data_IF_493656861086
#
_entry.id   IF_493656861086
#
_cell.length_a   1.000
_cell.length_b   1.000
_cell.length_c   1.000
_cell.angle_alpha   90.00
_cell.angle_beta   90.00
_cell.angle_gamma   90.00
#
_symmetry.space_group_name_H-M   'P 1'
#
loop_
_entity.id
_entity.type
_entity.pdbx_description
1 polymer ?
#
# COMPACT_ATOMS: atom_id res chain seq x y z
N UNK A 1 -28.73 4.51 -13.97
CA UNK A 1 -28.10 5.10 -12.87
C UNK A 1 -27.75 3.84 -12.08
N UNK A 2 -27.18 2.87 -11.92
CA UNK A 2 -26.28 2.23 -10.30
C UNK A 2 -26.48 2.64 -9.02
N UNK A 3 -27.23 1.79 -8.37
CA UNK A 3 -27.18 2.12 -6.86
C UNK A 3 -26.00 2.28 -6.44
N UNK A 4 -25.74 3.81 -5.68
CA UNK A 4 -24.62 3.25 -4.50
C UNK A 4 -24.43 2.69 -3.43
N UNK A 5 -23.28 2.20 -2.95
CA UNK A 5 -23.44 1.45 -1.69
C UNK A 5 -24.20 1.92 -0.50
N UNK A 6 -25.06 1.16 0.31
CA UNK A 6 -25.99 1.57 1.09
C UNK A 6 -25.09 1.46 2.57
N UNK A 7 -25.02 2.94 3.35
CA UNK A 7 -24.41 2.91 4.57
C UNK A 7 -24.36 1.33 5.80
N UNK A 8 -25.57 1.37 5.87
CA UNK A 8 -25.73 0.08 6.78
C UNK A 8 -24.84 -1.46 6.12
N UNK A 9 -24.58 -1.57 4.16
CA UNK A 9 -23.52 -2.07 3.67
C UNK A 9 -22.32 -2.28 4.23
N UNK A 10 -21.62 -0.58 4.00
CA UNK A 10 -20.49 -0.33 4.09
C UNK A 10 -20.01 0.00 5.70
N UNK A 11 -20.68 -0.07 6.65
CA UNK A 11 -20.69 -0.29 8.15
C UNK A 11 -20.36 -1.59 8.11
N UNK A 12 -20.98 -2.80 7.21
CA UNK A 12 -20.35 -3.75 8.02
C UNK A 12 -19.74 -4.86 7.16
N UNK A 13 -19.28 -4.11 5.56
CA UNK A 13 -18.22 -4.46 5.35
C UNK A 13 -16.83 -4.06 6.04
N UNK A 14 -16.99 -2.99 6.16
CA UNK A 14 -16.00 -2.26 7.24
C UNK A 14 -15.37 -2.41 7.97
N UNK A 15 -16.34 -3.00 9.20
CA UNK A 15 -16.10 -3.75 10.34
C UNK A 15 -15.24 -4.89 10.08
N UNK A 16 -15.99 -5.92 9.42
CA UNK A 16 -15.68 -6.94 9.04
C UNK A 16 -14.15 -6.99 8.75
N UNK A 17 -13.64 -5.88 7.58
CA UNK A 17 -12.15 -6.16 7.34
C UNK A 17 -11.37 -5.82 8.30
N UNK A 18 -11.74 -5.22 9.55
CA UNK A 18 -10.79 -4.91 10.85
C UNK A 18 -11.01 -6.05 11.57
N UNK A 19 -11.84 -6.61 11.21
CA UNK A 19 -11.75 -8.02 12.39
C UNK A 19 -13.19 -7.55 13.69
N UNK A 20 -13.58 -6.58 13.22
CA UNK A 20 -14.88 -5.88 14.77
C UNK A 20 -15.65 -6.95 14.59
N UNK A 21 -16.13 -7.39 13.84
CA UNK A 21 -16.75 -8.36 13.47
C UNK A 21 -16.25 -9.91 12.53
N UNK A 22 -15.83 -10.81 13.71
CA UNK A 22 -14.73 -12.13 13.29
C UNK A 22 -15.54 -12.56 12.50
N UNK A 23 -14.55 -12.97 11.13
CA UNK A 23 -14.55 -13.67 10.20
C UNK A 23 -13.11 -14.47 10.07
N UNK A 24 -13.14 -15.70 9.20
CA UNK A 24 -11.79 -16.53 9.27
C UNK A 24 -10.54 -15.99 8.39
N UNK A 25 -11.09 -14.95 7.63
CA UNK A 25 -10.09 -13.94 7.20
C UNK A 25 -9.73 -12.32 7.72
N UNK A 26 -9.86 -11.72 9.19
CA UNK A 26 -10.12 -10.65 9.51
C UNK A 26 -8.19 -9.98 9.61
N UNK A 27 -8.35 -8.54 9.42
CA UNK A 27 -6.73 -8.06 9.59
C UNK A 27 -6.20 -8.14 11.05
N UNK A 28 -7.21 -7.93 11.87
CA UNK A 28 -6.74 -8.54 13.28
C UNK A 28 -6.92 -9.55 13.93
N UNK A 29 -7.35 -10.73 13.43
CA UNK A 29 -7.15 -12.32 13.85
C UNK A 29 -5.63 -12.70 12.97
N UNK A 30 -5.72 -12.18 11.64
CA UNK A 30 -4.52 -12.68 10.88
C UNK A 30 -3.06 -11.85 11.88
N UNK A 31 -3.00 -10.52 12.22
CA UNK A 31 -2.07 -10.08 12.44
C UNK A 31 -2.02 -10.91 13.69
N UNK A 32 -3.00 -11.32 14.65
CA UNK A 32 -2.73 -12.52 15.69
C UNK A 32 -1.71 -13.51 15.45
N UNK A 33 -1.71 -13.82 14.44
CA UNK A 33 -1.38 -15.55 14.10
C UNK A 33 0.38 -15.14 13.56
N UNK A 34 0.64 -14.41 12.99
CA UNK A 34 1.95 -13.88 12.58
C UNK A 34 2.98 -14.22 13.59
N UNK A 35 3.84 -15.00 13.25
CA UNK A 35 4.76 -15.89 14.26
C UNK A 35 6.26 -14.77 14.32
N UNK A 36 6.38 -14.75 15.99
CA UNK A 36 6.65 -13.50 16.70
C UNK A 36 7.99 -13.94 16.68
N UNK A 37 8.11 -15.09 17.08
CA UNK A 37 9.41 -15.57 16.97
C UNK A 37 11.06 -15.49 15.74
N UNK A 38 9.88 -16.06 14.68
CA UNK A 38 10.64 -15.57 13.19
C UNK A 38 10.69 -14.10 13.00
N UNK A 39 9.63 -13.05 13.33
CA UNK A 39 10.09 -11.46 12.93
C UNK A 39 11.34 -11.22 14.44
N UNK A 40 11.07 -11.70 15.47
CA UNK A 40 11.95 -11.25 16.27
C UNK A 40 13.67 -11.66 15.68
N UNK A 41 13.58 -13.07 15.04
CA UNK A 41 14.67 -13.34 14.78
C UNK A 41 15.03 -12.81 13.25
N UNK A 42 14.37 -12.42 12.39
CA UNK A 42 14.23 -11.21 11.12
C UNK A 42 15.37 -9.78 11.73
N UNK A 43 14.30 -9.91 12.84
CA UNK A 43 14.86 -8.05 13.79
C UNK A 43 16.98 -8.47 14.12
N UNK A 44 16.98 -9.16 14.44
CA UNK A 44 18.21 -9.87 14.72
C UNK A 44 18.71 -9.93 13.41
N UNK A 45 18.80 -10.19 12.29
CA UNK A 45 19.71 -10.55 11.14
C UNK A 45 19.74 -8.93 10.93
N UNK A 46 18.43 -8.18 11.03
CA UNK A 46 18.62 -6.70 10.39
C UNK A 46 19.31 -6.03 11.13
N UNK A 47 19.47 -6.19 12.30
CA UNK A 47 20.39 -5.56 13.51
C UNK A 47 21.73 -5.53 13.48
N UNK A 48 22.35 -6.40 12.39
CA UNK A 48 23.40 -6.68 12.07
C UNK A 48 24.06 -6.27 10.64
N UNK A 49 22.59 -5.52 10.13
CA UNK A 49 22.98 -5.51 8.36
C UNK A 49 24.30 -4.12 8.67
N UNK A 50 24.69 -3.87 7.37
CA UNK A 50 25.83 -3.22 7.02
C UNK A 50 24.53 -2.14 6.32
N UNK A 51 23.59 -2.61 5.25
CA UNK A 51 22.62 -2.25 4.53
C UNK A 51 21.27 -2.61 4.40
N UNK A 52 20.65 -2.74 4.08
CA UNK A 52 18.88 -2.86 3.79
C UNK A 52 18.66 -2.64 2.77
N UNK A 53 18.58 -3.31 1.81
CA UNK A 53 17.67 -3.31 0.73
C UNK A 53 16.15 -3.75 0.56
N UNK A 54 15.36 -3.07 0.24
CA UNK A 54 13.95 -3.47 0.45
C UNK A 54 13.72 -3.26 -1.11
N UNK A 55 12.48 -4.23 -1.23
CA UNK A 55 12.09 -4.55 -3.24
C UNK A 55 10.62 -5.02 -2.77
N UNK A 56 9.52 -4.98 -3.91
CA UNK A 56 8.35 -5.06 -3.77
C UNK A 56 7.70 -4.35 -5.45
N UNK A 57 6.31 -5.45 -5.55
CA UNK A 57 5.80 -4.60 -6.56
C UNK A 57 4.65 -4.06 -6.41
N UNK A 58 4.24 -2.73 -7.39
CA UNK A 58 2.61 -2.42 -6.93
C UNK A 58 2.83 -1.79 -5.48
N UNK A 59 1.39 -2.65 -4.53
CA UNK A 59 1.88 -2.17 -3.74
C UNK A 59 2.35 -2.94 -2.45
N UNK A 60 3.26 -3.86 -2.79
CA UNK A 60 4.49 -4.37 -2.06
C UNK A 60 5.39 -3.52 -2.49
N UNK A 61 5.59 -2.19 -3.21
CA UNK A 61 6.75 -1.41 -2.81
C UNK A 61 6.24 0.17 -2.47
N UNK A 62 4.79 0.51 -2.48
CA UNK A 62 4.64 1.16 -1.38
C UNK A 62 4.96 1.25 -0.36
N UNK A 63 4.41 -0.44 0.24
CA UNK A 63 4.80 -1.17 1.60
C UNK A 63 6.32 -0.85 1.76
N UNK A 64 7.07 -1.56 0.68
CA UNK A 64 8.24 -1.63 0.84
C UNK A 64 9.07 0.04 1.18
N UNK A 65 8.51 0.77 0.49
CA UNK A 65 9.27 2.30 0.60
C UNK A 65 8.65 2.79 2.51
N UNK A 66 7.75 2.22 2.82
CA UNK A 66 6.78 2.23 4.37
C UNK A 66 8.10 1.83 5.12
N UNK A 67 8.22 0.59 5.34
CA UNK A 67 9.15 -0.37 5.78
C UNK A 67 10.70 0.09 6.07
N UNK A 68 11.20 0.51 4.68
CA UNK A 68 12.36 1.10 4.16
C UNK A 68 12.52 2.04 5.38
N UNK A 69 11.41 3.48 5.71
CA UNK A 69 11.28 4.33 6.53
C UNK A 69 11.12 3.65 7.80
N UNK A 70 10.48 2.86 8.16
CA UNK A 70 10.24 2.84 9.26
C UNK A 70 11.94 2.01 10.19
N UNK A 71 12.75 1.03 9.15
CA UNK A 71 13.83 0.55 9.48
C UNK A 71 14.82 1.85 9.70
N UNK A 72 15.03 2.55 9.07
CA UNK A 72 16.10 3.60 8.96
C UNK A 72 15.40 4.55 10.08
N UNK A 73 14.48 4.91 10.39
CA UNK A 73 13.99 5.27 11.69
C UNK A 73 14.55 4.66 13.17
N UNK A 74 14.12 3.23 12.65
CA UNK A 74 15.31 2.34 13.97
C UNK A 74 16.94 2.76 13.41
N UNK A 75 17.27 3.35 12.95
CA UNK A 75 19.04 3.42 12.75
C UNK A 75 19.56 2.37 11.75
N UNK A 76 18.50 2.06 10.89
CA UNK A 76 19.46 1.39 9.86
C UNK A 76 19.57 1.74 8.43
N UNK A 77 20.66 1.59 7.82
CA UNK A 77 21.29 2.02 6.44
C UNK A 77 19.85 1.64 5.58
N UNK A 78 19.10 2.17 5.69
CA UNK A 78 17.73 1.15 4.55
C UNK A 78 17.69 2.13 2.91
N UNK A 79 17.25 1.23 1.97
CA UNK A 79 16.90 2.00 0.80
C UNK A 79 15.86 0.98 0.28
N UNK A 80 14.72 1.59 -0.49
CA UNK A 80 13.47 0.75 -1.14
C UNK A 80 14.36 1.11 -2.65
N UNK A 81 14.21 -0.43 -3.21
CA UNK A 81 14.45 -0.04 -4.94
C UNK A 81 13.22 0.32 -5.58
N UNK A 82 12.95 2.17 -6.11
CA UNK A 82 12.48 2.38 -6.55
C UNK A 82 12.64 3.26 -8.26
N UNK A 83 13.58 2.90 -8.45
CA UNK A 83 14.44 4.11 -9.13
C UNK A 83 13.76 3.60 -10.82
N UNK A 84 12.78 4.60 -11.80
CA UNK A 84 11.72 4.03 -12.24
C UNK A 84 12.71 4.26 -14.01
N UNK A 85 13.73 5.07 -14.01
CA UNK A 85 15.13 4.61 -14.85
C UNK A 85 15.41 3.27 -15.16
N UNK A 86 16.18 3.22 -13.53
CA UNK A 86 17.10 1.84 -13.80
C UNK A 86 15.75 0.21 -13.74
N UNK A 87 14.76 0.70 -13.38
CA UNK A 87 13.44 -0.47 -13.14
C UNK A 87 13.39 -0.76 -15.03
N UNK A 88 13.29 0.49 -15.62
CA UNK A 88 12.31 0.58 -16.96
C UNK A 88 13.63 0.28 -17.75
N UNK A 89 15.03 1.05 -17.77
CA UNK A 89 15.88 -0.19 -18.63
C UNK A 89 16.31 -1.36 -18.43
N UNK A 90 16.34 -1.56 -17.28
CA UNK A 90 16.23 -3.09 -16.97
C UNK A 90 15.11 -4.07 -17.79
N UNK A 91 13.85 -3.35 -17.50
CA UNK A 91 12.55 -4.35 -18.33
C UNK A 91 12.60 -3.87 -19.93
N UNK A 92 13.41 -3.20 -20.27
CA UNK A 92 13.54 -3.01 -22.02
C UNK A 92 14.36 -3.62 -22.39
N UNK A 93 16.00 -3.92 -21.64
CA UNK A 93 16.94 -4.39 -22.73
C UNK A 93 16.89 -6.19 -21.99
N UNK A 94 16.60 -6.35 -20.76
CA UNK A 94 16.76 -7.29 -20.11
C UNK A 94 15.51 -8.39 -20.02
N UNK A 95 14.60 -7.50 -20.07
CA UNK A 95 12.78 -7.91 -19.41
C UNK A 95 13.16 -7.70 -18.25
N UNK A 96 11.32 -7.64 -18.03
CA UNK A 96 10.81 -7.01 -16.42
C UNK A 96 11.50 -7.91 -15.08
N UNK A 97 11.50 -9.10 -15.70
CA UNK A 97 12.06 -10.10 -14.74
C UNK A 97 13.78 -10.00 -14.03
N UNK A 98 14.20 -9.20 -14.76
CA UNK A 98 15.53 -8.71 -14.23
C UNK A 98 15.55 -7.49 -13.74
N UNK A 99 14.65 -7.18 -13.35
CA UNK A 99 14.52 -5.27 -13.17
C UNK A 99 14.91 -5.36 -11.47
N UNK A 100 14.48 -5.66 -10.84
CA UNK A 100 15.59 -5.81 -9.47
C UNK A 100 16.79 -6.43 -9.29
N UNK A 101 16.84 -7.73 -10.07
CA UNK A 101 18.50 -7.49 -10.40
C UNK A 101 19.52 -6.98 -10.38
N UNK A 102 19.02 -5.98 -11.71
CA UNK A 102 20.22 -5.14 -12.41
C UNK A 102 20.19 -4.06 -11.34
N UNK A 103 19.42 -3.72 -10.79
CA UNK A 103 19.03 -2.47 -9.70
C UNK A 103 19.38 -2.72 -8.58
N UNK A 104 19.85 -4.14 -8.05
CA UNK A 104 20.33 -4.59 -7.31
C UNK A 104 21.61 -4.38 -6.97
N UNK A 105 22.24 -5.27 -8.42
CA UNK A 105 23.66 -5.52 -8.43
C UNK A 105 24.43 -3.89 -8.85
N UNK A 106 23.78 -2.84 -9.36
CA UNK A 106 24.26 -1.44 -9.12
C UNK A 106 24.63 -1.06 -7.67
N UNK A 107 23.86 -1.48 -6.83
CA UNK A 107 24.43 -0.98 -5.44
C UNK A 107 25.40 -1.91 -4.47
N UNK A 108 26.42 -2.50 -5.91
CA UNK A 108 27.02 -3.90 -5.58
C UNK A 108 26.73 -4.30 -3.67
N UNK A 109 26.19 -5.49 -4.04
CA UNK A 109 25.66 -6.38 -2.65
C UNK A 109 26.94 -7.08 -2.50
N UNK A 110 26.63 -6.94 -1.36
CA UNK A 110 27.96 -8.41 -0.69
C UNK A 110 27.48 -8.76 1.22
N UNK A 111 28.88 -9.16 1.56
CA UNK A 111 28.53 -9.97 2.48
C UNK A 111 28.17 -8.48 3.30
N UNK A 112 27.17 -9.27 4.90
CA UNK A 112 27.21 -8.03 5.61
C UNK A 112 25.17 -7.08 4.68
N UNK A 113 25.17 -7.18 3.61
CA UNK A 113 24.07 -6.45 3.02
C UNK A 113 22.69 -7.84 3.41
N UNK A 114 21.50 -6.99 3.65
CA UNK A 114 20.34 -7.84 3.48
C UNK A 114 19.34 -7.21 2.71
N UNK A 115 18.66 -8.55 1.42
CA UNK A 115 17.76 -7.90 0.64
C UNK A 115 16.23 -8.29 1.30
N UNK A 116 15.44 -7.62 1.67
CA UNK A 116 13.99 -7.71 2.43
C UNK A 116 13.34 -7.27 1.26
N UNK A 117 12.43 -8.62 0.70
CA UNK A 117 11.82 -8.91 -0.43
C UNK A 117 10.42 -8.42 -0.06
N UNK A 118 9.42 -8.12 -0.38
CA UNK A 118 8.13 -8.04 0.07
C UNK A 118 7.11 -8.72 -1.53
N UNK A 119 6.12 -9.67 -1.08
CA UNK A 119 5.82 -10.44 -2.58
C UNK A 119 3.91 -11.03 -2.15
N UNK A 120 3.08 -10.59 -2.35
CA UNK A 120 2.42 -10.89 -1.97
C UNK A 120 2.01 -12.68 -2.53
N UNK A 121 2.42 -12.69 -3.60
CA UNK A 121 2.07 -14.17 -4.40
C UNK A 121 3.43 -15.19 -4.05
N UNK A 122 4.66 -14.63 -3.27
CA UNK A 122 5.84 -15.02 -2.95
C UNK A 122 6.23 -16.23 -4.59
N UNK A 123 5.78 -15.07 -5.87
CA UNK A 123 6.55 -16.36 -6.72
C UNK A 123 6.62 -14.76 -7.77
N UNK A 124 6.64 -13.64 -7.65
CA UNK A 124 6.76 -12.65 -8.80
C UNK A 124 8.62 -12.96 -9.12
N UNK A 125 8.64 -13.11 -10.61
CA UNK A 125 9.92 -13.20 -11.24
C UNK A 125 10.91 -12.45 -10.70
N UNK A 126 10.40 -11.10 -10.64
CA UNK A 126 11.47 -10.32 -10.73
C UNK A 126 12.24 -9.94 -9.12
N UNK A 127 11.19 -10.64 -8.05
CA UNK A 127 11.79 -10.54 -6.73
C UNK A 127 12.81 -11.94 -6.81
N UNK A 128 12.32 -12.65 -7.24
CA UNK A 128 13.06 -14.51 -6.98
C UNK A 128 14.35 -13.86 -8.14
N UNK A 129 14.65 -13.26 -8.70
CA UNK A 129 15.70 -12.65 -9.71
C UNK A 129 16.77 -11.45 -8.68
N UNK A 130 15.95 -10.80 -8.29
CA UNK A 130 16.86 -9.90 -6.97
C UNK A 130 17.52 -10.91 -5.78
N UNK A 131 16.56 -11.81 -5.59
CA UNK A 131 17.10 -12.56 -4.22
C UNK A 131 18.47 -13.45 -4.49
N UNK A 132 17.94 -14.25 -5.95
CA UNK A 132 18.62 -15.32 -6.76
C UNK A 132 20.23 -14.12 -6.43
N UNK A 133 20.39 -12.79 -7.30
CA UNK A 133 21.16 -12.46 -7.18
C UNK A 133 22.14 -11.76 -6.10
N UNK A 134 20.91 -11.56 -4.85
CA UNK A 134 21.50 -11.28 -3.13
C UNK A 134 22.42 -12.55 -2.90
N UNK A 135 21.91 -13.63 -2.92
CA UNK A 135 22.78 -14.94 -2.63
C UNK A 135 23.59 -15.14 -3.45
N UNK A 136 24.03 -14.84 -4.29
CA UNK A 136 25.29 -14.87 -5.36
C UNK A 136 26.21 -14.16 -4.75
N UNK A 137 25.92 -12.68 -4.74
CA UNK A 137 26.61 -11.60 -3.97
C UNK A 137 26.86 -12.50 -1.86
N UNK A 138 26.64 -13.24 -1.36
CA UNK A 138 27.11 -13.30 -0.06
C UNK A 138 26.24 -12.81 0.86
N UNK A 139 24.94 -11.73 0.10
CA UNK A 139 24.32 -11.22 1.79
C UNK A 139 23.33 -11.99 1.66
N UNK A 140 22.72 -11.51 2.71
CA UNK A 140 21.31 -12.01 3.95
C UNK A 140 20.28 -11.90 2.62
N UNK A 141 19.35 -12.88 2.87
CA UNK A 141 18.02 -12.56 2.28
C UNK A 141 16.70 -12.98 3.27
N UNK A 142 15.53 -12.04 3.44
CA UNK A 142 14.63 -12.50 4.51
C UNK A 142 13.45 -12.15 3.56
N UNK A 143 11.83 -12.57 3.84
CA UNK A 143 10.87 -12.81 2.79
C UNK A 143 9.71 -12.06 3.51
N UNK A 144 9.25 -11.27 3.01
CA UNK A 144 7.81 -11.57 3.24
C UNK A 144 6.68 -11.22 2.33
N UNK A 145 5.80 -12.57 2.59
CA UNK A 145 5.40 -13.06 1.85
C UNK A 145 3.77 -13.28 1.70
N UNK A 146 2.67 -13.92 0.90
CA UNK A 146 0.94 -14.26 1.41
C UNK A 146 0.71 -15.23 0.94
N UNK A 147 -0.40 -15.92 1.27
CA UNK A 147 -1.15 -17.57 0.61
C UNK A 147 -0.13 -18.56 1.07
N UNK A 148 0.09 -19.26 0.37
CA UNK A 148 1.15 -20.90 0.52
C UNK A 148 2.72 -20.37 0.77
N UNK A 149 2.85 -18.99 0.50
CA UNK A 149 4.51 -18.82 1.02
C UNK A 149 5.18 -18.89 -0.89
N UNK A 150 4.44 -19.37 -2.05
CA UNK A 150 4.76 -19.25 -3.05
C UNK A 150 6.97 -19.30 -3.25
N UNK A 151 7.27 -19.44 -4.75
CA UNK A 151 8.38 -20.16 -4.58
C UNK A 151 9.87 -18.67 -4.22
N UNK A 152 9.11 -18.14 -3.11
CA UNK A 152 10.04 -17.47 -2.13
C UNK A 152 9.99 -17.47 -1.04
N UNK A 153 9.29 -18.89 -0.32
CA UNK A 153 9.04 -19.98 0.80
C UNK A 153 10.54 -21.11 0.38
N UNK A 154 10.19 -21.48 -0.36
CA UNK A 154 11.46 -22.65 -0.95
C UNK A 154 12.18 -22.05 -1.13
N UNK A 155 12.92 -20.53 -1.56
CA UNK A 155 14.36 -20.23 -1.75
C UNK A 155 14.77 -19.85 -0.60
N UNK A 156 13.84 -19.06 0.59
CA UNK A 156 14.64 -18.75 1.54
C UNK A 156 14.63 -19.99 3.01
N UNK A 157 13.46 -20.48 2.84
CA UNK A 157 13.24 -21.27 3.95
C UNK A 157 12.35 -21.06 4.98
N UNK A 158 11.52 -21.26 5.65
CA UNK A 158 10.93 -21.15 6.75
C UNK A 158 11.25 -19.89 7.73
N UNK A 159 12.78 -19.86 8.36
CA UNK A 159 13.28 -19.16 9.17
C UNK A 159 13.51 -17.56 8.82
N UNK A 160 13.56 -17.83 7.30
CA UNK A 160 14.13 -16.35 6.73
C UNK A 160 12.40 -15.63 6.03
N UNK A 161 11.66 -16.51 6.44
CA UNK A 161 9.93 -15.55 5.89
C UNK A 161 8.60 -15.60 6.31
N UNK A 162 8.50 -14.66 6.30
CA UNK A 162 6.88 -14.66 6.96
C UNK A 162 6.03 -14.89 6.26
N UNK A 163 5.28 -15.13 6.38
CA UNK A 163 4.00 -16.07 5.57
C UNK A 163 2.92 -14.88 6.31
N UNK A 164 2.46 -14.16 5.41
CA UNK A 164 1.04 -13.65 5.85
C UNK A 164 -0.60 -14.31 5.74
N UNK A 165 -1.50 -14.88 6.77
CA UNK A 165 -1.86 -16.07 6.70
C UNK A 165 -3.87 -15.25 5.84
N UNK A 166 -3.17 -14.93 4.88
CA UNK A 166 -4.43 -14.32 4.07
C UNK A 166 -4.48 -14.78 2.73
N UNK A 167 -5.44 -15.01 1.91
CA UNK A 167 -5.64 -15.24 0.54
C UNK A 167 -6.13 -13.74 0.17
N UNK A 168 -6.37 -13.03 0.92
CA UNK A 168 -7.00 -11.24 0.82
C UNK A 168 -5.52 -10.70 0.76
N UNK A 169 -5.64 -9.95 -0.68
CA UNK A 169 -4.19 -9.39 -1.26
C UNK A 169 -3.72 -8.21 -0.09
N UNK A 170 -4.97 -7.41 0.06
CA UNK A 170 -5.33 -5.96 0.86
C UNK A 170 -4.97 -6.50 2.00
N UNK A 171 -5.11 -7.60 2.95
CA UNK A 171 -5.00 -8.24 4.18
C UNK A 171 -3.59 -8.40 3.74
N UNK A 172 -3.20 -9.21 3.00
CA UNK A 172 -1.61 -9.46 2.63
C UNK A 172 -0.72 -8.33 3.12
N UNK A 173 -1.17 -7.03 2.18
CA UNK A 173 -0.35 -5.45 2.02
C UNK A 173 -0.07 -4.83 3.44
N UNK A 174 -1.43 -4.94 4.20
CA UNK A 174 -1.61 -4.70 5.16
C UNK A 174 -0.86 -5.22 6.59
N UNK A 175 -0.54 -6.72 6.18
CA UNK A 175 0.64 -7.32 6.95
C UNK A 175 1.55 -7.24 7.16
N UNK A 176 1.88 -6.84 5.73
CA UNK A 176 3.43 -6.36 5.69
C UNK A 176 3.81 -5.11 6.09
N UNK A 177 3.11 -4.23 5.77
CA UNK A 177 3.28 -3.06 6.26
C UNK A 177 3.34 -3.44 7.71
N UNK A 178 2.71 -3.88 8.64
CA UNK A 178 2.49 -3.95 9.97
C UNK A 178 3.51 -4.98 10.31
N UNK A 179 4.31 -6.02 9.94
CA UNK A 179 5.39 -6.50 10.03
C UNK A 179 6.66 -5.80 10.00
N UNK A 180 6.68 -5.31 8.80
CA UNK A 180 7.75 -4.03 8.89
C UNK A 180 7.86 -3.39 9.90
N UNK A 181 6.41 -2.16 10.93
CA UNK A 181 6.88 -1.71 11.96
C UNK A 181 7.41 -2.67 12.81
N UNK A 182 6.67 -4.00 13.26
CA UNK A 182 7.25 -4.41 14.34
C UNK A 182 8.49 -4.70 14.05
N UNK A 183 9.22 -4.74 12.92
CA UNK A 183 10.65 -4.96 12.62
C UNK A 183 11.62 -4.31 13.75
N UNK A 184 11.02 -2.77 13.12
CA UNK A 184 11.77 -1.55 13.38
C UNK A 184 11.37 -1.07 14.71
N UNK A 185 10.43 -1.65 15.31
CA UNK A 185 9.93 -1.37 17.02
C UNK A 185 11.07 -2.51 17.62
N UNK A 186 11.20 -3.68 17.56
CA UNK A 186 12.12 -4.69 17.75
C UNK A 186 13.72 -4.17 17.90
N UNK A 187 14.12 -3.30 16.88
CA UNK A 187 15.79 -3.08 16.56
C UNK A 187 15.56 -1.83 17.65
N UNK A 188 14.62 -0.80 17.88
CA UNK A 188 14.95 0.40 18.60
C UNK A 188 14.41 0.65 20.32
N UNK A 189 14.47 -0.84 20.56
CA UNK A 189 14.14 -1.44 21.91
C UNK A 189 12.96 -0.62 22.37
N UNK A 190 12.43 0.29 21.66
CA UNK A 190 10.94 1.32 21.93
C UNK A 190 9.75 0.20 22.10
N UNK A 191 9.82 0.02 23.34
CA UNK A 191 7.96 -0.71 23.51
C UNK A 191 7.16 -0.12 23.31
N UNK A 192 7.40 1.02 22.37
CA UNK A 192 5.54 2.20 21.95
C UNK A 192 5.08 0.61 20.47
N UNK A 193 5.72 -0.04 19.93
CA UNK A 193 4.94 -0.08 19.01
C UNK A 193 4.63 -1.81 19.50
N UNK A 194 4.34 -2.39 20.55
CA UNK A 194 4.00 -3.86 20.98
C UNK A 194 2.88 -4.01 20.11
N UNK A 195 2.55 -5.45 19.74
CA UNK A 195 1.12 -6.10 19.81
C UNK A 195 0.23 -5.19 19.67
N UNK A 196 -0.53 -4.43 21.13
CA UNK A 196 -1.47 -4.26 21.96
C UNK A 196 -1.52 -2.57 21.31
N UNK A 197 -0.84 -1.89 20.73
CA UNK A 197 -0.57 -0.54 19.55
C UNK A 197 -1.08 -1.04 18.54
N UNK A 198 -0.80 -2.00 17.88
CA UNK A 198 -1.30 -2.28 16.66
C UNK A 198 -2.99 -2.46 16.80
N UNK A 199 -2.66 -3.33 18.32
CA UNK A 199 -4.84 -3.89 18.64
C UNK A 199 -5.75 -2.71 18.10
N UNK A 200 -4.62 -1.49 19.40
CA UNK A 200 -5.06 -0.24 19.91
C UNK A 200 -5.87 0.66 18.60
N UNK A 201 -4.57 0.89 17.45
CA UNK A 201 -4.90 1.59 15.94
C UNK A 201 -6.42 0.81 15.58
N UNK A 202 -6.11 -0.39 15.04
CA UNK A 202 -7.35 -1.40 14.51
C UNK A 202 -8.87 -1.07 15.12
N UNK A 203 -8.78 -1.59 16.52
CA UNK A 203 -9.98 -1.99 17.31
C UNK A 203 -10.36 -0.20 18.04
N UNK A 204 -9.73 0.49 18.19
CA UNK A 204 -9.55 2.03 19.11
C UNK A 204 -9.96 2.94 18.10
N UNK A 205 -8.78 3.33 17.82
CA UNK A 205 -8.80 4.37 16.69
C UNK A 205 -9.56 4.24 15.67
N UNK A 206 -9.28 3.49 14.47
CA UNK A 206 -10.14 2.85 13.41
C UNK A 206 -11.34 2.54 13.60
N UNK A 207 -11.56 1.24 15.18
CA UNK A 207 -13.20 0.55 14.76
C UNK A 207 -14.49 1.87 15.74
N UNK A 208 -13.70 2.63 16.16
CA UNK A 208 -14.49 3.70 16.78
C UNK A 208 -14.92 4.79 15.74
N UNK A 209 -14.08 4.99 14.50
CA UNK A 209 -14.25 6.02 13.57
C UNK A 209 -15.03 5.08 12.32
N UNK A 210 -15.68 3.68 12.55
CA UNK A 210 -16.35 3.02 11.55
C UNK A 210 -17.38 3.62 10.73
N UNK A 211 -18.01 4.81 10.98
CA UNK A 211 -19.20 5.91 10.86
C UNK A 211 -18.20 6.66 10.12
N UNK A 212 -17.29 7.20 10.27
CA UNK A 212 -16.34 7.83 8.86
C UNK A 212 -16.08 6.90 7.89
N UNK A 213 -15.78 5.83 8.15
CA UNK A 213 -15.42 4.78 7.29
C UNK A 213 -16.24 4.66 6.16
N UNK A 214 -17.58 4.41 7.11
CA UNK A 214 -18.78 3.85 6.27
C UNK A 214 -19.52 5.50 5.37
N UNK A 215 -19.23 6.33 5.48
CA UNK A 215 -19.48 7.70 4.99
C UNK A 215 -18.73 8.36 3.84
N UNK A 216 -17.18 7.90 4.13
CA UNK A 216 -16.04 7.95 2.83
C UNK A 216 -16.69 7.31 2.13
N UNK A 217 -16.96 5.66 2.50
CA UNK A 217 -16.72 4.47 1.36
C UNK A 217 -18.32 4.77 0.65
N UNK A 218 -19.65 5.27 1.47
CA UNK A 218 -20.73 5.41 0.34
C UNK A 218 -19.94 7.22 -0.18
N UNK A 219 -19.93 7.60 -0.11
CA UNK A 219 -19.34 9.24 -0.75
C UNK A 219 -18.58 9.12 -2.08
N UNK A 220 -17.92 7.78 -1.63
CA UNK A 220 -16.78 7.57 -3.10
C UNK A 220 -17.55 6.63 -4.00
N UNK A 221 -18.42 5.56 -3.51
CA UNK A 221 -19.41 4.84 -4.29
C UNK A 221 -20.22 5.73 -4.87
N UNK A 222 -21.20 6.29 -4.42
CA UNK A 222 -21.82 7.57 -5.21
C UNK A 222 -21.63 8.67 -6.01
N UNK A 223 -20.39 9.14 -5.79
CA UNK A 223 -18.93 9.80 -7.20
C UNK A 223 -18.86 8.90 -8.18
N UNK A 224 -18.86 7.55 -7.78
CA UNK A 224 -18.37 6.79 -8.99
C UNK A 224 -19.65 6.39 -9.98
N UNK A 225 -20.81 6.12 -8.98
CA UNK A 225 -22.05 5.78 -9.67
C UNK A 225 -23.04 6.91 -11.05
N UNK A 226 -22.13 8.41 -10.62
CA UNK A 226 -22.69 9.34 -11.23
C UNK A 226 -21.52 9.88 -11.93
N UNK A 227 -20.45 9.04 -12.03
CA UNK A 227 -19.22 9.60 -12.68
C UNK A 227 -18.87 10.33 -13.16
N UNK A 228 -17.83 10.62 -11.68
CA UNK A 228 -17.71 12.36 -11.32
C UNK A 228 -16.61 11.59 -10.47
N UNK A 229 -15.12 12.87 -10.24
CA UNK A 229 -13.71 12.39 -9.68
C UNK A 229 -14.04 12.07 -8.47
N UNK A 230 -12.80 11.43 -8.04
CA UNK A 230 -12.08 10.90 -6.69
C UNK A 230 -11.01 11.83 -6.31
N UNK A 231 -10.73 12.80 -5.44
CA UNK A 231 -9.47 13.65 -5.49
C UNK A 231 -8.55 12.33 -3.98
N UNK A 232 -7.52 12.13 -4.65
CA UNK A 232 -7.01 11.49 -3.22
C UNK A 232 -5.49 11.96 -3.30
N UNK A 233 -5.39 13.17 -2.00
CA UNK A 233 -4.35 14.29 -1.81
C UNK A 233 -3.33 13.94 -0.68
N UNK A 234 -1.95 13.51 -0.59
CA UNK A 234 -0.94 13.13 0.02
C UNK A 234 0.42 13.04 -0.37
N UNK A 235 0.97 12.94 0.16
CA UNK A 235 2.60 12.80 -0.15
C UNK A 235 3.16 11.60 0.55
N UNK A 236 2.64 10.86 1.19
CA UNK A 236 3.17 9.87 1.73
C UNK A 236 2.63 8.31 0.99
N UNK A 237 3.92 7.51 0.90
CA UNK A 237 3.46 5.91 0.20
C UNK A 237 2.00 5.58 0.37
N UNK A 238 1.09 5.75 1.56
CA UNK A 238 0.07 5.17 1.53
C UNK A 238 -0.88 5.94 1.19
N UNK A 239 -0.78 7.54 0.92
CA UNK A 239 -1.83 8.04 0.15
C UNK A 239 -1.75 7.85 -1.17
N UNK A 240 -0.23 7.61 -2.19
CA UNK A 240 -0.37 7.20 -3.25
C UNK A 240 -0.79 6.09 -3.22
N UNK A 241 -0.90 4.87 -3.09
CA UNK A 241 -1.24 3.63 -2.76
C UNK A 241 -2.64 3.83 -3.02
N UNK A 242 -3.17 4.53 -2.10
CA UNK A 242 -4.57 4.77 -2.04
C UNK A 242 -4.91 5.17 -3.40
N UNK A 243 -4.40 6.25 -4.13
CA UNK A 243 -5.25 6.34 -5.33
C UNK A 243 -4.82 5.75 -6.35
N UNK A 244 -3.91 4.78 -6.54
CA UNK A 244 -3.82 3.56 -6.96
C UNK A 244 -4.56 2.41 -7.08
N UNK A 245 -5.01 2.10 -5.87
CA UNK A 245 -6.15 1.09 -5.91
C UNK A 245 -7.28 1.78 -6.25
N UNK A 246 -7.66 2.64 -6.14
CA UNK A 246 -8.75 3.70 -6.66
C UNK A 246 -8.91 3.47 -8.24
N UNK A 247 -7.43 3.96 -8.45
CA UNK A 247 -7.62 4.62 -10.67
C UNK A 247 -7.76 3.09 -11.15
N UNK A 248 -6.91 2.00 -10.56
CA UNK A 248 -7.32 0.65 -11.24
C UNK A 248 -8.49 0.37 -11.43
N UNK A 249 -9.42 0.68 -10.96
CA UNK A 249 -10.57 -0.12 -10.65
C UNK A 249 -10.32 -0.90 -9.61
N UNK A 250 -10.22 -1.37 -8.21
CA UNK A 250 -10.34 -1.63 -7.32
C UNK A 250 -10.28 -3.53 -7.58
N UNK A 251 -10.65 -3.53 -8.82
CA UNK A 251 -10.25 -4.97 -9.58
C UNK A 251 -9.20 -5.09 -10.61
N UNK A 252 -7.83 -6.27 -10.35
CA UNK A 252 -7.45 -5.97 -11.88
C UNK A 252 -8.33 -6.63 -12.93
N UNK A 253 -9.19 -6.35 -12.78
CA UNK A 253 -10.28 -7.41 -13.83
C UNK A 253 -10.88 -5.81 -15.28
N UNK A 254 -11.06 -4.62 -15.14
CA UNK A 254 -11.02 -3.79 -15.96
C UNK A 254 -10.95 -2.51 -15.61
N UNK A 255 -10.81 -1.85 -16.31
CA UNK A 255 -10.47 -0.06 -15.90
C UNK A 255 -11.98 0.29 -15.87
N UNK A 256 -12.28 0.89 -14.66
CA UNK A 256 -13.79 0.99 -14.47
C UNK A 256 -13.98 2.15 -15.35
N UNK A 257 -14.80 2.85 -16.28
CA UNK A 257 -14.27 3.32 -17.33
C UNK A 257 -15.54 4.70 -16.80
N UNK A 258 -14.77 5.52 -16.92
CA UNK A 258 -15.29 7.14 -16.20
C UNK A 258 -14.56 7.01 -14.60
N UNK A 259 -13.40 6.08 -14.19
CA UNK A 259 -13.25 6.49 -12.88
C UNK A 259 -12.03 7.68 -13.36
N UNK A 260 -11.76 8.58 -12.09
CA UNK A 260 -10.89 9.20 -12.09
C UNK A 260 -10.43 9.73 -11.09
N UNK A 261 -9.12 9.27 -10.37
CA UNK A 261 -8.44 9.53 -9.42
C UNK A 261 -7.11 10.24 -10.05
N UNK A 262 -7.00 11.05 -10.56
CA UNK A 262 -6.01 11.94 -11.39
C UNK A 262 -4.83 11.71 -10.18
N UNK A 263 -4.14 11.43 -10.45
CA UNK A 263 -2.38 12.02 -9.81
C UNK A 263 -1.94 13.42 -10.52
N UNK A 264 -3.04 14.40 -9.20
CA UNK A 264 -2.27 15.63 -9.26
C UNK A 264 -0.88 16.30 -9.07
N UNK A 265 0.16 14.96 -8.48
CA UNK A 265 1.38 15.63 -8.29
C UNK A 265 2.64 14.23 -8.64
N UNK A 266 2.99 13.91 -9.59
CA UNK A 266 3.96 12.96 -10.07
C UNK A 266 5.26 13.44 -9.19
N UNK A 267 6.48 12.58 -9.22
CA UNK A 267 7.55 13.00 -8.52
C UNK A 267 7.99 14.14 -9.00
N UNK A 268 8.33 14.62 -10.32
CA UNK A 268 9.10 15.49 -11.19
C UNK A 268 8.32 16.57 -10.69
N UNK A 269 7.11 16.83 -11.18
CA UNK A 269 6.01 17.88 -10.94
C UNK A 269 5.89 18.71 -9.62
N UNK A 270 5.92 17.52 -8.52
CA UNK A 270 6.03 17.86 -7.46
C UNK A 270 7.20 18.83 -6.59
N UNK A 271 8.38 18.36 -7.35
CA UNK A 271 9.28 18.83 -6.82
C UNK A 271 9.31 20.54 -7.51
N UNK A 272 9.42 20.42 -8.43
CA UNK A 272 9.08 21.98 -9.86
C UNK A 272 8.16 22.32 -9.32
N UNK A 273 6.77 22.21 -8.86
CA UNK A 273 6.05 22.70 -8.12
C UNK A 273 6.64 23.35 -6.99
N UNK A 274 7.24 22.74 -5.43
CA UNK A 274 7.42 22.77 -4.84
C UNK A 274 8.55 24.00 -4.60
N UNK A 275 9.21 23.90 -5.71
CA UNK A 275 10.48 24.95 -6.30
C UNK A 275 10.06 26.54 -6.11
N UNK A 276 8.53 26.25 -7.15
CA UNK A 276 8.59 27.63 -8.02
C UNK A 276 7.42 28.64 -7.25
N UNK A 277 6.21 27.60 -6.67
CA UNK A 277 5.44 28.17 -5.61
C UNK A 277 5.80 27.85 -4.27
N UNK A 278 6.54 26.76 -3.47
CA UNK A 278 6.14 26.72 -2.48
C UNK A 278 5.44 25.39 -1.98
N UNK A 279 6.36 24.36 -1.14
CA UNK A 279 5.00 23.58 -0.84
C UNK A 279 3.95 23.46 -0.65
N UNK A 280 3.64 25.00 0.18
CA UNK A 280 2.22 24.56 0.77
C UNK A 280 1.08 25.00 -0.61
N UNK A 281 1.93 25.15 -2.13
CA UNK A 281 1.11 25.59 -3.22
C UNK A 281 0.63 24.41 -3.85
N UNK A 282 1.55 23.05 -3.82
CA UNK A 282 1.99 21.69 -5.03
C UNK A 282 0.58 21.34 -5.22
N UNK A 283 -0.84 21.62 -4.77
CA UNK A 283 -1.97 20.76 -5.09
C UNK A 283 -2.91 22.49 -6.15
N UNK A 284 -2.37 23.40 -5.41
CA UNK A 284 -3.16 24.84 -6.49
C UNK A 284 -3.09 24.25 -7.80
N UNK A 285 -2.27 24.26 -8.86
CA UNK A 285 -2.23 24.37 -10.06
C UNK A 285 -3.24 23.30 -10.77
N UNK A 286 -2.43 22.16 -9.91
CA UNK A 286 -3.28 20.51 -10.71
C UNK A 286 -4.91 21.04 -10.54
N UNK A 287 -5.42 21.31 -9.20
CA UNK A 287 -6.52 21.88 -8.98
C UNK A 287 -7.62 22.61 -9.33
N UNK A 288 -6.74 23.79 -10.28
CA UNK A 288 -7.20 24.97 -10.66
C UNK A 288 -7.69 24.36 -11.80
N UNK A 289 -7.00 23.82 -12.64
CA UNK A 289 -6.84 23.06 -14.12
C UNK A 289 -7.76 21.91 -13.87
N UNK A 290 -8.13 20.85 -13.02
CA UNK A 290 -9.28 20.05 -13.02
C UNK A 290 -10.66 20.47 -12.71
N UNK A 291 -10.70 21.93 -12.13
CA UNK A 291 -12.17 22.42 -11.80
C UNK A 291 -12.76 21.95 -10.89
N UNK A 292 -12.64 21.05 -9.79
CA UNK A 292 -13.56 20.49 -8.68
C UNK A 292 -14.74 20.77 -8.93
N UNK A 293 -15.78 20.06 -8.23
CA UNK A 293 -17.72 20.72 -8.68
C UNK A 293 -17.93 20.34 -7.18
N UNK A 294 -19.36 20.33 -6.71
CA UNK A 294 -20.04 19.47 -6.10
C UNK A 294 -20.17 17.97 -6.27
N UNK A 295 -20.11 18.04 -7.39
CA UNK A 295 -20.57 16.50 -7.66
C UNK A 295 -19.41 15.34 -7.41
N UNK A 296 -18.11 16.28 -7.25
CA UNK A 296 -16.81 15.34 -7.16
C UNK A 296 -16.54 15.45 -5.48
N UNK A 297 -15.95 14.33 -4.96
CA UNK A 297 -15.35 14.22 -3.86
C UNK A 297 -13.58 14.10 -3.41
N UNK A 298 -13.48 14.77 -2.53
CA UNK A 298 -12.04 14.97 -2.41
C UNK A 298 -11.61 13.89 -0.46
N UNK A 299 -10.14 13.21 -0.23
CA UNK A 299 -9.91 12.98 0.46
C UNK A 299 -8.12 13.46 0.91
N UNK A 300 -8.05 14.43 1.50
CA UNK A 300 -6.92 14.56 2.18
C UNK A 300 -6.38 14.10 3.33
N UNK A 301 -5.13 13.40 3.32
CA UNK A 301 -3.96 12.77 3.82
C UNK A 301 -3.34 13.16 4.35
N UNK A 302 -3.15 13.76 5.77
CA UNK A 302 -1.97 14.45 6.33
C UNK A 302 -2.03 15.52 6.67
N UNK A 303 -1.21 16.58 7.65
CA UNK A 303 -1.41 18.11 7.31
C UNK A 303 -0.51 18.73 6.94
N UNK A 304 -0.76 20.25 7.42
CA UNK A 304 0.62 21.07 7.06
C UNK A 304 -0.04 22.03 5.70
N UNK A 305 0.50 23.18 5.36
CA UNK A 305 0.08 24.20 4.29
C UNK A 305 -0.23 23.51 3.22
N UNK A 306 0.24 22.52 2.35
CA UNK A 306 -0.42 21.91 0.99
C UNK A 306 -1.69 21.49 1.32
N UNK A 307 -2.21 20.55 2.46
CA UNK A 307 -3.07 20.11 2.82
C UNK A 307 -3.98 21.36 2.88
N UNK A 308 -3.61 22.41 3.77
CA UNK A 308 -5.35 23.40 4.13
C UNK A 308 -5.38 24.46 2.88
N UNK A 309 -4.32 24.61 2.06
CA UNK A 309 -4.43 25.65 0.79
C UNK A 309 -5.32 24.24 -0.20
N UNK A 310 -5.35 23.02 -0.11
CA UNK A 310 -6.07 22.31 -1.16
C UNK A 310 -7.53 22.46 -0.42
N UNK A 311 -7.72 22.41 1.20
CA UNK A 311 -8.81 22.24 1.73
C UNK A 311 -9.74 23.48 1.24
N UNK A 312 -8.92 24.37 1.15
CA UNK A 312 -9.61 26.04 1.05
C UNK A 312 -10.34 25.52 -0.63
N UNK A 313 -9.69 25.44 -1.27
CA UNK A 313 -10.03 25.87 -2.61
C UNK A 313 -11.13 24.89 -2.83
N UNK A 314 -11.33 23.44 -2.58
CA UNK A 314 -11.95 22.35 -2.55
C UNK A 314 -13.32 22.94 -2.09
N UNK A 315 -13.30 23.43 -0.67
CA UNK A 315 -14.31 24.20 -0.11
C UNK A 315 -14.96 25.27 -0.99
N UNK A 316 -14.53 26.16 -1.81
CA UNK A 316 -14.75 27.46 -2.67
C UNK A 316 -15.48 26.56 -3.68
N UNK A 317 -15.20 25.47 -4.26
CA UNK A 317 -15.48 24.43 -5.66
C UNK A 317 -16.91 23.67 -4.71
N UNK A 318 -17.27 24.02 -3.67
CA UNK A 318 -18.54 23.22 -2.88
C UNK A 318 -18.40 21.80 -3.10
N UNK A 319 -16.90 21.10 -3.46
CA UNK A 319 -16.29 19.69 -3.49
C UNK A 319 -16.47 19.28 -1.89
N UNK A 320 -17.11 18.22 -1.67
CA UNK A 320 -17.41 17.46 -0.31
C UNK A 320 -15.91 17.22 -0.36
N UNK A 321 -15.11 17.07 0.85
CA UNK A 321 -13.99 16.93 1.03
C UNK A 321 -13.95 16.07 2.77
N UNK A 322 -13.07 15.17 2.94
CA UNK A 322 -13.09 14.18 3.77
C UNK A 322 -11.40 14.60 4.02
N UNK A 323 -10.88 14.88 5.28
CA UNK A 323 -9.70 14.56 6.13
C UNK A 323 -9.41 13.32 6.50
N UNK A 324 -7.88 12.94 6.70
CA UNK A 324 -7.37 11.88 7.00
C UNK A 324 -6.11 12.70 8.00
N UNK A 325 -6.22 12.64 9.10
CA UNK A 325 -5.22 13.47 9.74
C UNK A 325 -4.73 12.68 11.04
N UNK A 326 -3.50 13.15 11.43
CA UNK A 326 -3.00 12.37 13.01
C UNK A 326 -3.80 14.01 13.82
N UNK A 327 -4.41 13.46 15.16
CA UNK A 327 -4.68 14.28 16.55
C UNK A 327 -6.23 14.10 16.30
N UNK A 328 -6.78 15.01 16.84
CA UNK A 328 -8.71 14.94 16.80
C UNK A 328 -9.54 15.36 15.93
N UNK A 329 -10.18 14.86 15.59
CA UNK A 329 -11.58 14.87 14.68
C UNK A 329 -12.61 15.04 15.29
N UNK A 330 -13.43 15.71 14.01
CA UNK A 330 -14.84 16.19 13.75
C UNK A 330 -15.46 16.08 12.70
N UNK A 331 -16.98 15.55 12.20
CA UNK A 331 -17.54 16.00 10.53
C UNK A 331 -16.57 14.91 10.08
N UNK A 332 -16.32 15.31 8.64
CA UNK A 332 -15.30 14.34 7.98
C UNK A 332 -14.35 14.22 8.04
N UNK A 333 -13.74 14.38 9.31
CA UNK A 333 -12.29 14.04 9.82
C UNK A 333 -11.71 13.03 10.58
N UNK A 334 -11.59 11.78 9.75
CA UNK A 334 -10.32 10.85 10.56
C UNK A 334 -9.52 11.33 11.29
N UNK A 335 -9.60 10.60 12.75
CA UNK A 335 -8.82 11.07 13.65
C UNK A 335 -7.54 10.05 14.25
N UNK A 336 -6.55 9.97 13.42
CA UNK A 336 -5.40 8.58 13.99
C UNK A 336 -4.19 9.24 14.95
N UNK A 337 -4.53 9.34 16.70
CA UNK A 337 -4.08 9.85 17.81
C UNK A 337 -2.64 9.66 18.01
N UNK A 338 -1.98 8.94 16.47
CA UNK A 338 -0.70 8.39 17.27
C UNK A 338 0.62 8.85 16.29
N UNK A 339 2.09 8.47 16.73
CA UNK A 339 3.04 8.85 15.92
C UNK A 339 3.12 8.17 14.56
N UNK A 340 3.78 9.20 13.91
CA UNK A 340 3.74 8.81 12.40
C UNK A 340 3.47 7.29 11.63
N UNK A 341 4.34 6.74 12.49
CA UNK A 341 4.60 5.58 11.81
C UNK A 341 3.42 4.69 11.90
N UNK A 342 2.26 4.54 12.88
CA UNK A 342 1.34 4.19 12.95
C UNK A 342 0.34 4.85 12.75
N UNK A 343 0.51 6.11 12.22
CA UNK A 343 -0.67 6.98 11.15
C UNK A 343 -0.55 6.37 9.63
N UNK A 344 0.73 6.50 9.02
CA UNK A 344 0.84 5.80 7.67
C UNK A 344 0.19 4.09 7.89
N UNK A 345 0.45 3.37 8.68
CA UNK A 345 -0.23 2.42 8.93
C UNK A 345 -1.96 1.99 8.76
N UNK A 346 -2.13 3.43 9.29
CA UNK A 346 -3.91 3.45 9.92
C UNK A 346 -3.84 3.98 8.37
N UNK A 347 -3.90 4.64 7.86
CA UNK A 347 -3.58 5.24 6.32
C UNK A 347 -3.64 4.18 5.20
N UNK A 348 -3.36 3.32 5.38
CA UNK A 348 -3.11 1.94 4.21
C UNK A 348 -4.02 0.81 4.64
N UNK A 349 -4.14 0.90 6.11
CA UNK A 349 -5.71 -0.08 6.09
C UNK A 349 -6.71 0.79 5.67
N UNK A 350 -7.20 1.97 6.10
CA UNK A 350 -8.27 2.75 5.77
C UNK A 350 -8.35 2.47 4.22
N UNK A 351 -7.74 2.88 3.39
CA UNK A 351 -7.61 2.44 1.87
C UNK A 351 -8.19 0.96 1.25
N UNK A 352 -7.55 0.28 2.16
CA UNK A 352 -7.38 -1.35 1.88
C UNK A 352 -9.16 -1.39 2.43
N UNK A 353 -9.74 -1.16 3.67
CA UNK A 353 -11.00 -1.16 3.94
C UNK A 353 -12.04 -0.56 3.19
N UNK A 354 -11.83 0.15 2.22
CA UNK A 354 -12.61 1.22 1.68
C UNK A 354 -12.67 0.26 0.20
N UNK A 355 -11.10 0.43 -0.35
CA UNK A 355 -11.06 -0.22 -1.67
C UNK A 355 -11.58 -1.86 -1.63
N UNK A 356 -11.60 -2.53 -0.95
CA UNK A 356 -11.86 -3.84 -0.97
C UNK A 356 -13.39 -3.60 -1.15
N UNK A 357 -14.19 -2.71 -0.17
CA UNK A 357 -15.44 -2.98 -0.25
C UNK A 357 -16.10 -2.17 -1.30
N UNK A 358 -15.01 -1.23 -1.64
CA UNK A 358 -15.92 -0.67 -3.54
C UNK A 358 -15.94 -1.83 -4.19
N UNK A 359 -14.54 -2.89 -4.26
CA UNK A 359 -13.89 -3.73 -4.89
C UNK A 359 -15.47 -4.38 -5.17
N UNK A 360 -15.98 -5.41 -4.07
CA UNK A 360 -16.89 -6.65 -4.02
C UNK A 360 -18.31 -5.67 -4.69
N UNK A 361 -18.49 -4.49 -4.63
CA UNK A 361 -19.78 -3.71 -5.18
C UNK A 361 -19.59 -3.45 -6.79
N UNK A 362 -18.35 -3.45 -7.58
CA UNK A 362 -18.36 -3.39 -8.20
C UNK A 362 -18.47 -4.58 -9.15
N UNK A 363 -17.84 -5.53 -8.67
CA UNK A 363 -17.88 -6.70 -9.06
C UNK A 363 -19.28 -7.69 -9.24
N UNK A 364 -19.81 -7.27 -7.95
CA UNK A 364 -21.08 -7.73 -8.22
C UNK A 364 -22.43 -6.70 -8.54
N UNK A 365 -21.63 -5.52 -8.88
CA UNK A 365 -22.73 -4.19 -9.94
C UNK A 365 -22.53 -4.37 -11.32
N UNK A 366 -21.57 -5.00 -11.94
CA UNK A 366 -20.60 -4.80 -13.26
C UNK A 366 -20.77 -6.13 -13.94
N UNK A 367 -21.19 -7.34 -13.31
CA UNK A 367 -20.82 -8.59 -14.01
C UNK A 367 -19.82 -8.78 -14.91
N UNK A 368 -18.58 -8.13 -14.73
CA UNK A 368 -17.70 -7.69 -15.36
C UNK A 368 -16.58 -9.11 -15.82
N UNK A 369 -16.46 -9.73 -16.37
CA UNK A 369 -15.30 -10.42 -16.29
C UNK A 369 -14.28 -9.98 -16.50
N UNK A 370 -13.39 -10.84 -16.12
CA UNK A 370 -11.53 -9.99 -16.55
C UNK A 370 -11.60 -9.94 -17.76
N UNK A 371 -10.89 -8.60 -17.71
CA UNK A 371 -10.87 -7.62 -19.15
C UNK A 371 -9.68 -8.94 -19.80
N UNK A 372 -9.94 -9.59 -20.83
CA UNK A 372 -8.91 -11.02 -21.96
C UNK A 372 -8.11 -9.82 -22.59
N UNK A 373 -6.97 -9.67 -21.34
CA UNK A 373 -5.80 -9.42 -22.68
C UNK A 373 -5.34 -9.84 -23.08
N UNK A 374 -4.91 -9.45 -24.52
CA UNK A 374 -3.83 -10.13 -25.20
C UNK A 374 -3.07 -11.33 -24.61
N UNK A 375 -2.71 -12.62 -25.05
CA UNK A 375 -2.14 -13.75 -24.07
C UNK A 375 -0.35 -13.00 -24.39
N UNK A 376 -0.60 -11.90 -25.54
CA UNK A 376 1.13 -11.24 -25.63
C UNK A 376 1.09 -9.75 -24.97
N UNK A 377 -0.08 -9.77 -24.25
CA UNK A 377 0.27 -8.21 -22.84
C UNK A 377 0.95 -8.87 -21.99
N UNK A 378 0.81 -10.22 -21.68
CA UNK A 378 1.59 -10.63 -20.59
C UNK A 378 3.08 -11.58 -21.11
N UNK A 379 3.84 -10.45 -20.69
CA UNK A 379 5.62 -11.15 -21.15
C UNK A 379 5.45 -12.61 -21.19
N UNK A 380 5.61 -13.55 -22.10
CA UNK A 380 5.39 -14.87 -22.37
C UNK A 380 6.28 -15.64 -20.96
N UNK A 381 5.44 -15.75 -19.66
CA UNK A 381 5.50 -16.89 -19.13
C UNK A 381 4.34 -16.62 -17.77
N UNK A 382 3.21 -17.34 -18.25
CA UNK A 382 2.90 -17.78 -17.78
C UNK A 382 2.91 -19.61 -18.48
N UNK A 383 4.24 -20.21 -18.48
CA UNK A 383 4.10 -21.17 -18.63
C UNK A 383 3.16 -22.87 -18.30
N UNK A 384 2.28 -22.83 -18.47
CA UNK A 384 1.40 -23.82 -18.22
C UNK A 384 2.23 -25.27 -17.94
N UNK A 385 1.96 -25.92 -16.62
CA UNK A 385 3.05 -26.73 -16.52
C UNK A 385 2.70 -27.86 -17.65
N UNK A 386 4.44 -27.98 -17.79
CA UNK A 386 4.22 -29.33 -18.52
C UNK A 386 3.22 -30.69 -18.83
N UNK A 387 2.30 -31.13 -19.52
CA UNK A 387 1.48 -31.95 -18.87
C UNK A 387 2.15 -32.95 -19.96
N UNK A 388 3.06 -33.91 -19.06
CA UNK A 388 3.08 -35.03 -19.43
C UNK A 388 2.20 -36.43 -19.21
N UNK A 389 1.61 -36.47 -20.97
CA UNK A 389 1.32 -37.74 -21.22
C UNK A 389 1.54 -37.61 -22.87
#
# INVERSE_FOLDING_TARGET
MTAAIRRDEAIERVSAYLGLRPRHEDLLGCWSRLDQEKLAAMARTLGQARRVVVIGNGGSLDNARLVARFLGGAGLRTVALEGLEEIHDAAVEEGFDRAFARALGRLDPGPGDVLLALSGSGSSPNVLEALATMREAGGAMLGLTGGDGGAMLGLLGEERTIVAPSAVMETIEDLHCLAGLALAAALSGDPGIERGQIGQVLEQDLGRQVDFLADLTTAISATLAERRRVFILGVSPMACHFRQDLERGATNTVPIVGFRAPDLVGADSLTAAANDDGFASVYLRPLVKLSPSPGDVAVLIGEGGATDTARALLSECGCPTFLVRAGGGSGRSLAIPRPRPLFEVAVGVVDHAISRTLNDWLVGLLDVKPLELPSRAWGEQRRRPDRRQ
#
